data_IF_005992493001
#
_entry.id   IF_005992493001
#
_cell.length_a   1.000
_cell.length_b   1.000
_cell.length_c   1.000
_cell.angle_alpha   90.00
_cell.angle_beta   90.00
_cell.angle_gamma   90.00
#
_symmetry.space_group_name_H-M   'P 1'
#
loop_
_entity.id
_entity.type
_entity.pdbx_description
1 polymer ?
#
# COMPACT_ATOMS: atom_id res chain seq x y z
N UNK A 1 5.04 24.28 26.27
CA UNK A 1 4.33 24.33 25.47
C UNK A 1 5.19 24.42 24.41
N UNK A 2 6.07 25.75 24.10
CA UNK A 2 6.70 25.85 23.11
C UNK A 2 7.50 24.95 22.47
N UNK A 3 8.83 23.90 23.50
CA UNK A 3 9.41 23.38 23.32
C UNK A 3 8.86 21.85 22.82
N UNK A 4 7.54 21.57 22.83
CA UNK A 4 6.39 20.43 21.54
C UNK A 4 6.62 21.21 20.52
N UNK A 5 5.94 21.86 20.26
CA UNK A 5 5.86 22.77 19.37
C UNK A 5 7.31 22.39 18.44
N UNK A 6 8.23 23.11 19.09
CA UNK A 6 10.13 23.10 18.66
C UNK A 6 10.22 22.10 17.77
N UNK A 7 9.87 20.84 18.82
CA UNK A 7 10.55 19.33 18.41
C UNK A 7 9.54 18.72 17.27
N UNK A 8 7.63 19.03 17.67
CA UNK A 8 7.05 19.12 15.98
C UNK A 8 7.64 19.33 14.79
N UNK A 9 7.82 20.45 14.56
CA UNK A 9 8.06 21.79 13.73
C UNK A 9 9.93 21.16 13.67
N UNK A 10 10.41 20.79 13.99
CA UNK A 10 11.89 19.91 13.90
C UNK A 10 11.89 18.03 13.24
N UNK A 11 10.87 17.99 13.47
CA UNK A 11 10.21 16.48 13.19
C UNK A 11 9.81 16.68 11.65
N UNK A 12 9.23 17.84 11.63
CA UNK A 12 8.30 18.07 10.33
C UNK A 12 9.38 18.47 9.27
N UNK A 13 10.09 18.79 9.28
CA UNK A 13 11.26 19.46 8.59
C UNK A 13 11.92 18.28 8.52
N UNK A 14 12.42 17.63 9.17
CA UNK A 14 13.55 16.52 8.74
C UNK A 14 12.53 15.06 8.02
N UNK A 15 11.01 15.49 8.35
CA UNK A 15 10.38 14.41 7.38
C UNK A 15 10.63 15.00 5.27
N UNK A 16 10.62 16.32 5.77
CA UNK A 16 11.04 16.81 4.10
C UNK A 16 12.35 17.03 3.97
N UNK A 17 13.50 16.26 4.67
CA UNK A 17 14.87 15.99 4.04
C UNK A 17 14.98 14.72 2.99
N UNK A 18 15.30 15.98 1.98
CA UNK A 18 15.64 14.68 0.58
C UNK A 18 16.14 13.02 1.17
N UNK A 19 16.64 13.17 2.21
CA UNK A 19 16.98 11.51 2.28
C UNK A 19 16.08 10.71 3.17
N UNK A 20 15.16 11.22 4.20
CA UNK A 20 13.60 10.49 4.60
C UNK A 20 12.68 10.41 3.76
N UNK A 21 12.77 11.28 2.97
CA UNK A 21 11.91 11.28 1.80
C UNK A 21 11.96 10.35 0.82
N UNK A 22 13.21 9.88 0.55
CA UNK A 22 13.85 8.88 -0.34
C UNK A 22 13.17 7.30 -0.19
N UNK A 23 13.52 7.87 1.77
CA UNK A 23 13.40 6.13 2.01
C UNK A 23 11.79 5.47 1.71
N UNK A 24 10.73 6.67 1.80
CA UNK A 24 9.61 6.63 2.15
C UNK A 24 8.75 6.27 0.82
N UNK A 25 9.18 7.40 -0.60
CA UNK A 25 8.74 7.57 -1.43
C UNK A 25 9.08 5.93 -2.25
N UNK A 26 10.71 5.66 -2.08
CA UNK A 26 11.39 4.41 -2.83
C UNK A 26 10.25 2.95 -2.79
N UNK A 27 9.66 2.63 -1.73
CA UNK A 27 9.26 1.49 -1.98
C UNK A 27 7.55 1.54 -2.61
N UNK A 28 7.57 2.80 -2.29
CA UNK A 28 5.80 2.85 -2.89
C UNK A 28 6.07 2.98 -4.61
N UNK A 29 6.84 3.89 -4.40
CA UNK A 29 7.22 4.15 -6.37
C UNK A 29 7.42 2.71 -7.09
N UNK A 30 8.30 1.99 -6.21
CA UNK A 30 9.06 0.82 -6.79
C UNK A 30 7.33 -0.28 -7.18
N UNK A 31 6.38 -0.27 -5.66
CA UNK A 31 5.35 -0.96 -6.09
C UNK A 31 4.36 -0.56 -6.92
N UNK A 32 4.37 0.69 -7.28
CA UNK A 32 3.35 1.20 -8.33
C UNK A 32 4.05 1.17 -9.65
N UNK A 33 5.42 1.18 -9.85
CA UNK A 33 5.94 0.76 -10.77
C UNK A 33 5.16 -0.31 -11.67
N UNK A 34 5.76 -1.56 -10.57
CA UNK A 34 5.38 -3.00 -10.33
C UNK A 34 4.24 -3.22 -11.13
N UNK A 35 3.36 -2.88 -10.13
CA UNK A 35 1.89 -3.10 -10.63
C UNK A 35 1.35 -2.25 -11.58
N UNK A 36 1.49 -1.04 -11.75
CA UNK A 36 1.29 -0.14 -13.60
C UNK A 36 1.76 -1.00 -14.49
N UNK A 37 3.26 -2.26 -14.09
CA UNK A 37 3.60 -2.91 -15.28
C UNK A 37 2.84 -4.20 -15.52
N UNK A 38 2.54 -4.65 -14.42
CA UNK A 38 1.44 -5.79 -14.49
C UNK A 38 0.32 -5.73 -14.72
N UNK A 39 -0.22 -4.62 -14.38
CA UNK A 39 -1.84 -4.09 -15.05
C UNK A 39 -1.77 -4.05 -16.46
N UNK A 40 -0.25 -2.99 -17.21
CA UNK A 40 -0.66 -3.34 -18.62
C UNK A 40 -0.47 -4.22 -19.37
N UNK A 41 0.34 -5.04 -18.58
CA UNK A 41 0.77 -6.47 -19.10
C UNK A 41 -0.68 -7.79 -19.07
N UNK A 42 -0.89 -7.43 -18.07
CA UNK A 42 -1.67 -8.88 -17.43
C UNK A 42 -2.89 -7.93 -17.67
N UNK A 43 -3.50 -6.83 -18.49
CA UNK A 43 -4.96 -6.03 -18.06
C UNK A 43 -6.22 -6.93 -18.54
N UNK A 44 -6.20 -8.01 -19.53
CA UNK A 44 -6.93 -8.73 -20.04
C UNK A 44 -7.30 -9.95 -18.92
N UNK A 45 -6.29 -10.37 -18.31
CA UNK A 45 -6.78 -11.25 -17.05
C UNK A 45 -7.33 -10.85 -15.94
N UNK A 46 -6.76 -9.69 -15.49
CA UNK A 46 -7.63 -9.10 -14.23
C UNK A 46 -8.72 -8.26 -14.81
N UNK A 47 -9.02 -8.18 -15.87
CA UNK A 47 -10.56 -8.07 -16.47
C UNK A 47 -11.31 -9.15 -16.47
N UNK A 48 -10.86 -9.71 -17.27
CA UNK A 48 -11.48 -11.38 -17.14
C UNK A 48 -12.03 -12.10 -15.66
N UNK A 49 -10.82 -12.02 -14.95
CA UNK A 49 -11.27 -12.21 -13.10
C UNK A 49 -12.64 -11.33 -12.69
N UNK A 50 -12.17 -10.26 -13.01
CA UNK A 50 -13.26 -9.16 -12.38
C UNK A 50 -14.60 -9.92 -13.22
N UNK A 51 -14.91 -10.24 -14.43
CA UNK A 51 -16.28 -10.36 -15.02
C UNK A 51 -16.58 -11.47 -14.78
N UNK A 52 -15.65 -12.75 -14.36
CA UNK A 52 -15.58 -13.71 -13.29
C UNK A 52 -16.42 -13.42 -12.12
N UNK A 53 -15.80 -12.98 -11.47
CA UNK A 53 -16.18 -12.29 -10.35
C UNK A 53 -17.92 -12.03 -10.35
N UNK A 54 -18.03 -11.02 -10.93
CA UNK A 54 -19.30 -10.47 -11.47
C UNK A 54 -19.73 -11.19 -11.63
N UNK A 55 -20.35 -11.99 -12.46
CA UNK A 55 -20.89 -13.43 -13.00
C UNK A 55 -20.95 -14.24 -11.99
N UNK A 56 -20.18 -14.56 -10.95
CA UNK A 56 -20.38 -15.67 -9.69
C UNK A 56 -21.62 -15.08 -9.14
N UNK A 57 -21.13 -13.96 -8.70
CA UNK A 57 -22.30 -12.80 -7.69
C UNK A 57 -23.83 -12.35 -8.46
N UNK A 58 -23.94 -13.13 -9.74
CA UNK A 58 -25.39 -12.71 -10.94
C UNK A 58 -25.20 -10.86 -11.25
N UNK A 59 -24.19 -9.89 -10.39
CA UNK A 59 -23.85 -8.48 -11.03
C UNK A 59 -23.75 -8.34 -12.28
N UNK A 60 -23.03 -8.89 -13.51
CA UNK A 60 -22.73 -9.12 -14.78
C UNK A 60 -23.59 -8.71 -15.63
N UNK A 61 -25.06 -9.62 -15.28
CA UNK A 61 -26.38 -9.54 -16.21
C UNK A 61 -26.86 -7.77 -16.31
N UNK A 62 -27.04 -7.52 -14.39
CA UNK A 62 -27.39 -6.43 -13.87
C UNK A 62 -26.78 -4.88 -14.70
N UNK A 63 -25.23 -5.52 -14.61
CA UNK A 63 -24.36 -4.06 -15.45
C UNK A 63 -24.44 -4.29 -16.96
N UNK A 64 -24.82 -5.08 -17.80
CA UNK A 64 -25.29 -5.44 -19.43
C UNK A 64 -26.28 -4.63 -19.28
N UNK A 65 -27.36 -4.20 -18.49
CA UNK A 65 -28.45 -3.48 -18.67
C UNK A 65 -28.62 -2.71 -18.86
N UNK A 66 -27.69 -1.89 -17.82
CA UNK A 66 -27.47 -0.56 -17.72
C UNK A 66 -27.11 0.54 -18.82
N UNK A 67 -28.38 1.24 -18.90
CA UNK A 67 -27.98 2.46 -19.92
C UNK A 67 -27.89 3.57 -19.23
N UNK A 68 -27.01 4.69 -19.40
CA UNK A 68 -26.37 4.50 -20.77
C UNK A 68 -24.96 3.22 -20.64
N UNK A 69 -24.12 2.84 -21.07
CA UNK A 69 -23.30 2.19 -21.04
C UNK A 69 -21.89 2.17 -20.52
N UNK A 70 -21.55 3.82 -20.96
CA UNK A 70 -20.45 4.34 -19.93
C UNK A 70 -20.47 4.06 -18.82
N UNK A 71 -21.30 4.55 -17.56
CA UNK A 71 -21.73 3.74 -16.28
C UNK A 71 -20.95 2.11 -16.17
N UNK A 72 -21.45 1.37 -16.73
CA UNK A 72 -20.89 0.18 -17.00
C UNK A 72 -19.46 0.13 -16.98
N UNK A 73 -18.86 0.86 -17.65
CA UNK A 73 -17.41 0.94 -17.84
C UNK A 73 -16.73 1.80 -16.89
N UNK A 74 -17.48 2.73 -16.27
CA UNK A 74 -16.97 3.34 -15.50
C UNK A 74 -16.64 2.74 -13.70
N UNK A 75 -18.44 1.82 -13.56
CA UNK A 75 -18.06 0.61 -12.83
C UNK A 75 -16.70 -0.15 -12.45
N UNK A 76 -16.44 -0.52 -14.11
CA UNK A 76 -15.46 -1.72 -14.32
C UNK A 76 -14.07 -0.83 -13.85
N UNK A 77 -13.55 0.38 -14.56
CA UNK A 77 -12.87 1.06 -13.82
C UNK A 77 -12.84 1.28 -12.26
N UNK A 78 -13.67 1.45 -11.37
CA UNK A 78 -13.60 1.50 -9.98
C UNK A 78 -13.05 0.14 -9.71
N UNK A 79 -13.84 -0.98 -10.15
CA UNK A 79 -13.43 -2.11 -9.42
C UNK A 79 -11.69 -2.62 -9.46
N UNK A 80 -11.46 -2.17 -10.96
CA UNK A 80 -10.08 -2.32 -11.32
C UNK A 80 -9.12 -1.62 -10.14
N UNK A 81 -9.40 0.42 -10.19
CA UNK A 81 -8.54 0.30 -9.24
C UNK A 81 -8.93 0.08 -7.39
N UNK A 82 -9.88 -0.25 -7.59
CA UNK A 82 -10.45 -0.89 -5.91
C UNK A 82 -9.70 -1.97 -5.61
N UNK A 83 -9.19 -3.01 -6.47
CA UNK A 83 -8.27 -4.14 -6.85
C UNK A 83 -7.13 -3.70 -6.23
N UNK A 84 -6.36 -2.61 -7.63
CA UNK A 84 -5.15 -2.07 -7.49
C UNK A 84 -4.79 -1.13 -6.54
N UNK A 85 -5.47 -0.68 -6.40
CA UNK A 85 -4.79 0.37 -5.37
C UNK A 85 -4.37 -0.04 -3.72
N UNK A 86 -4.99 -1.44 -3.46
CA UNK A 86 -4.49 -1.68 -2.53
C UNK A 86 -3.46 -3.01 -1.89
N UNK A 87 -3.79 -3.52 -3.71
CA UNK A 87 -2.25 -4.45 -3.80
C UNK A 87 -1.21 -3.91 -3.82
N UNK A 88 -0.94 -2.40 -4.71
CA UNK A 88 0.03 -0.98 -4.34
C UNK A 88 1.01 -0.81 -3.15
N UNK A 89 -1.02 -0.69 -2.28
CA UNK A 89 -0.13 -0.31 -0.53
C UNK A 89 0.39 -1.24 -0.12
N UNK A 90 -0.30 -2.61 -0.08
CA UNK A 90 0.55 -4.06 0.76
C UNK A 90 1.76 -4.65 0.43
N UNK A 91 2.09 -4.07 -1.29
CA UNK A 91 3.28 -4.68 -1.86
C UNK A 91 4.31 -2.98 -0.99
N UNK A 92 3.67 -2.19 -1.44
CA UNK A 92 4.44 -1.29 -0.69
C UNK A 92 5.01 -1.17 1.19
N UNK A 93 4.37 -1.72 1.69
CA UNK A 93 4.39 -1.74 2.96
C UNK A 93 5.16 -2.91 3.48
N UNK A 94 4.75 -4.27 2.65
CA UNK A 94 6.15 -5.55 2.64
C UNK A 94 7.51 -4.60 2.31
N UNK A 95 7.66 -4.19 1.87
CA UNK A 95 8.99 -3.20 1.04
C UNK A 95 9.60 -2.39 2.15
N UNK A 96 8.42 -1.62 2.80
CA UNK A 96 8.93 -0.42 3.80
C UNK A 96 8.92 -1.50 4.81
N UNK A 97 8.74 -2.49 5.29
CA UNK A 97 8.70 -3.49 6.49
C UNK A 97 9.95 -4.17 6.61
N UNK A 98 10.19 -4.84 5.13
CA UNK A 98 11.69 -5.29 4.87
C UNK A 98 13.14 -4.62 5.24
N UNK A 99 12.96 -3.27 4.23
CA UNK A 99 13.81 -2.74 3.83
C UNK A 99 13.80 -1.20 4.53
N UNK A 100 12.68 -0.34 4.96
CA UNK A 100 12.48 0.73 5.43
C UNK A 100 12.79 0.92 6.99
N UNK A 101 12.36 -0.01 7.77
CA UNK A 101 13.21 -0.01 9.11
C UNK A 101 14.42 0.03 9.27
N UNK A 102 15.34 -0.74 8.82
CA UNK A 102 17.03 -0.81 8.70
C UNK A 102 17.34 0.19 8.00
N UNK A 103 16.85 0.69 6.69
CA UNK A 103 17.27 1.94 6.44
C UNK A 103 16.93 2.85 6.83
N UNK A 104 16.37 3.49 7.96
CA UNK A 104 15.58 4.28 8.92
C UNK A 104 16.57 4.88 10.01
N UNK A 105 16.43 3.49 10.66
CA UNK A 105 17.72 3.12 11.44
C UNK A 105 19.19 3.74 10.54
N UNK A 106 19.64 3.15 10.11
CA UNK A 106 21.22 3.50 9.25
C UNK A 106 20.70 5.14 9.71
N UNK A 107 20.14 6.03 8.66
CA UNK A 107 20.28 6.95 8.99
C UNK A 107 20.07 7.77 10.47
N UNK A 108 19.79 7.82 10.72
CA UNK A 108 19.53 8.21 12.58
C UNK A 108 20.63 8.04 13.04
N UNK A 109 21.10 6.90 13.09
CA UNK A 109 22.36 6.19 13.77
C UNK A 109 23.46 6.77 13.05
N UNK A 110 23.55 7.44 12.07
CA UNK A 110 24.62 7.99 11.66
C UNK A 110 24.47 9.57 12.10
N UNK A 111 23.84 9.74 11.80
CA UNK A 111 23.29 11.41 11.97
C UNK A 111 23.50 11.84 13.52
N UNK A 112 22.87 11.49 14.38
CA UNK A 112 22.33 11.30 15.66
C UNK A 112 22.96 10.82 16.84
N UNK A 113 23.43 9.69 16.43
CA UNK A 113 24.10 8.52 17.52
C UNK A 113 25.25 7.53 16.83
N UNK A 114 26.56 8.71 16.60
CA UNK A 114 27.42 7.90 15.63
C UNK A 114 28.26 6.83 16.66
N UNK A 115 28.31 7.18 18.01
CA UNK A 115 29.16 7.01 19.03
C UNK A 115 28.40 4.90 19.56
N UNK A 116 27.05 4.79 19.38
CA UNK A 116 26.37 3.74 19.70
C UNK A 116 26.68 2.19 18.73
N UNK A 117 26.72 1.32 19.56
CA UNK A 117 27.30 0.19 18.94
C UNK A 117 26.10 -0.69 18.33
N UNK A 118 26.06 -0.89 17.44
CA UNK A 118 24.44 -1.55 16.99
C UNK A 118 24.31 -2.58 17.74
N UNK A 119 22.84 -2.78 18.07
CA UNK A 119 22.57 -4.12 18.64
C UNK A 119 21.67 -5.02 17.68
N UNK A 120 22.25 -6.24 17.45
CA UNK A 120 21.57 -6.87 16.30
C UNK A 120 20.26 -7.19 16.05
N UNK A 121 19.24 -6.38 17.17
CA UNK A 121 17.77 -6.40 17.59
C UNK A 121 16.85 -7.13 16.52
N UNK A 122 16.95 -6.19 15.06
CA UNK A 122 16.12 -6.40 14.21
C UNK A 122 16.70 -7.45 12.95
N UNK A 123 16.16 -8.82 13.16
CA UNK A 123 16.98 -9.94 12.67
C UNK A 123 16.16 -9.81 11.23
N UNK A 124 16.29 -10.00 10.16
CA UNK A 124 15.61 -10.30 8.92
C UNK A 124 14.70 -11.47 9.01
N UNK A 125 14.48 -12.70 9.77
CA UNK A 125 13.74 -13.62 10.32
C UNK A 125 12.90 -12.47 11.54
N UNK A 126 12.69 -11.44 11.96
CA UNK A 126 11.89 -11.07 13.00
C UNK A 126 11.07 -10.27 11.78
N UNK A 127 11.67 -9.53 11.06
CA UNK A 127 10.99 -8.35 10.09
C UNK A 127 10.09 -9.37 9.28
N UNK A 128 10.44 -10.37 8.34
CA UNK A 128 9.56 -11.36 7.42
C UNK A 128 8.51 -11.86 8.25
N UNK A 129 8.53 -11.99 9.41
CA UNK A 129 7.23 -12.36 10.54
C UNK A 129 6.67 -11.30 10.75
N UNK A 130 6.94 -10.29 10.93
CA UNK A 130 6.26 -9.02 11.29
C UNK A 130 5.36 -8.33 9.62
N UNK A 131 6.07 -8.96 9.10
CA UNK A 131 5.65 -8.29 7.59
C UNK A 131 4.31 -9.32 7.19
N UNK A 132 4.54 -10.81 7.70
CA UNK A 132 3.48 -12.18 7.10
C UNK A 132 2.09 -11.65 8.41
N UNK A 133 2.38 -11.12 9.41
CA UNK A 133 1.01 -10.74 9.80
C UNK A 133 0.56 -9.66 9.76
N UNK A 134 1.24 -8.45 9.38
CA UNK A 134 0.61 -7.10 8.93
C UNK A 134 0.36 -7.57 7.39
N UNK A 135 0.37 -8.16 6.40
CA UNK A 135 -0.21 -8.81 5.21
C UNK A 135 -1.83 -9.60 5.69
N UNK A 136 -1.47 -10.62 6.59
CA UNK A 136 -3.15 -11.27 7.03
C UNK A 136 -3.85 -10.67 7.57
N UNK A 137 -3.40 -9.40 8.37
CA UNK A 137 -3.96 -8.48 9.49
C UNK A 137 -4.87 -7.72 8.40
N UNK A 138 -3.67 -7.05 7.34
CA UNK A 138 -4.54 -6.31 6.11
C UNK A 138 -5.77 -6.79 5.54
N UNK A 139 -5.29 -8.02 5.03
CA UNK A 139 -6.18 -8.88 3.97
C UNK A 139 -7.00 -8.78 4.58
N UNK A 140 -7.27 -9.44 6.04
CA UNK A 140 -8.91 -9.66 6.78
C UNK A 140 -9.76 -8.46 6.94
N UNK A 141 -9.12 -7.51 7.59
CA UNK A 141 -9.60 -6.10 7.45
C UNK A 141 -10.65 -5.39 6.14
N UNK A 142 -8.92 -5.78 4.91
CA UNK A 142 -10.01 -4.94 3.78
C UNK A 142 -10.99 -5.96 3.57
N UNK A 143 -10.98 -7.02 3.31
CA UNK A 143 -12.18 -7.85 2.83
C UNK A 143 -13.01 -7.77 3.84
N UNK A 144 -13.35 -7.02 5.17
CA UNK A 144 -14.17 -7.03 5.69
C UNK A 144 -14.76 -5.80 5.61
N UNK A 145 -14.31 -4.84 5.36
CA UNK A 145 -14.43 -3.42 4.99
C UNK A 145 -15.23 -2.97 3.62
N UNK A 146 -15.23 -4.23 2.89
CA UNK A 146 -15.28 -3.62 1.10
C UNK A 146 -16.69 -3.99 1.09
N UNK A 147 -17.76 -4.53 2.07
CA UNK A 147 -18.90 -4.38 2.17
C UNK A 147 -19.70 -2.62 2.93
N UNK A 148 -18.81 -2.25 3.55
CA UNK A 148 -18.78 -0.56 4.27
C UNK A 148 -18.72 0.07 3.10
N UNK A 149 -17.75 0.01 2.13
CA UNK A 149 -17.73 1.38 1.39
C UNK A 149 -18.90 1.03 0.40
N UNK A 150 -19.21 -0.43 -0.14
CA UNK A 150 -20.50 0.26 -0.88
C UNK A 150 -21.86 0.28 -0.75
N UNK A 151 -21.98 0.19 1.11
CA UNK A 151 -23.30 0.40 2.03
C UNK A 151 -22.44 2.08 2.34
N UNK A 152 -22.80 3.02 1.93
CA UNK A 152 -22.62 4.06 2.39
C UNK A 152 -23.38 4.07 4.03
N UNK A 153 -23.50 4.29 4.99
CA UNK A 153 -24.02 4.64 6.22
C UNK A 153 -24.15 6.56 5.54
#
# INVERSE_FOLDING_TARGET
MTAILDALARALRDLFSLQVLWVVVWPMGVALLLWLALGVTFWGTFSGWIAQGLNAIGIQAWLADLEPVWIAHGIQAMLHLLLFIPLVYLTALVITALFGMPALIRVVARRDYPELKRENGGGFIGSLWNAVVAITLFITLWVVTLPLWLIGV
#
